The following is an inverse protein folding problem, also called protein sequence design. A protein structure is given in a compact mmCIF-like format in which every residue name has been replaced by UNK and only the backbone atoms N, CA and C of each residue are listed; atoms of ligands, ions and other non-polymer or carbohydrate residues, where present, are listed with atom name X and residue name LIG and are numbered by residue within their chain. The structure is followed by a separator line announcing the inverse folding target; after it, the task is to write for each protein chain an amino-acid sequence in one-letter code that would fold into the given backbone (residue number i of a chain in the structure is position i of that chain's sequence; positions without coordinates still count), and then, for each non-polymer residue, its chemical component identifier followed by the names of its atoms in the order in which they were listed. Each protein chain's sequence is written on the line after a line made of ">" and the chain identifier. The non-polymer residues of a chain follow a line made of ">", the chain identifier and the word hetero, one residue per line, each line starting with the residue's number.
data_IF_951048727695
#
_entry.id   IF_951048727695
#
_cell.length_a   1.000
_cell.length_b   1.000
_cell.length_c   1.000
_cell.angle_alpha   90.00
_cell.angle_beta   90.00
_cell.angle_gamma   90.00
#
_symmetry.space_group_name_H-M   'P 1'
#
loop_
_entity.id
_entity.type
_entity.pdbx_description
1 polymer ?
#
# COMPACT_ATOMS: atom_id res chain seq x y z
N UNK A 1 -29.30 -1.52 1.66
CA UNK A 1 -28.58 -0.71 2.52
C UNK A 1 -28.76 -0.87 3.83
N UNK A 2 -30.07 -1.04 4.25
CA UNK A 2 -30.55 -1.42 5.84
C UNK A 2 -30.18 -1.97 6.80
N UNK A 3 -29.27 -2.76 6.81
CA UNK A 3 -28.60 -3.55 7.68
C UNK A 3 -27.42 -3.42 8.29
N UNK A 4 -26.76 -2.32 7.64
CA UNK A 4 -25.48 -2.12 8.24
C UNK A 4 -25.64 -0.54 8.91
N UNK A 5 -26.70 0.31 8.13
CA UNK A 5 -27.23 1.76 8.95
C UNK A 5 -28.07 0.79 10.26
N UNK A 6 -28.22 -0.24 10.60
CA UNK A 6 -29.59 -0.18 11.60
C UNK A 6 -29.08 -0.07 13.11
N UNK A 7 -27.89 -0.34 13.22
CA UNK A 7 -26.68 0.69 14.69
C UNK A 7 -27.09 2.21 14.73
N UNK A 8 -27.26 3.15 13.27
CA UNK A 8 -27.28 4.27 13.37
C UNK A 8 -28.70 5.21 13.61
N UNK A 9 -30.05 4.25 13.15
CA UNK A 9 -30.99 4.64 13.35
C UNK A 9 -31.14 5.29 14.70
N UNK A 10 -30.65 4.61 16.25
CA UNK A 10 -30.62 5.37 17.57
C UNK A 10 -29.65 6.87 17.81
N UNK A 11 -29.02 6.84 16.83
CA UNK A 11 -27.83 8.21 16.59
C UNK A 11 -29.08 9.33 15.75
N UNK A 12 -29.51 9.30 15.06
CA UNK A 12 -30.66 10.13 14.69
C UNK A 12 -31.68 10.74 15.41
N UNK A 13 -31.62 10.43 16.46
CA UNK A 13 -32.33 11.26 17.78
C UNK A 13 -31.52 11.67 18.89
N UNK A 14 -30.22 12.01 18.98
CA UNK A 14 -28.89 12.34 19.78
C UNK A 14 -29.02 13.24 19.14
N UNK A 15 -28.86 14.58 19.67
CA UNK A 15 -28.36 16.26 19.52
C UNK A 15 -26.97 16.21 19.92
N UNK A 16 -26.63 15.67 21.18
CA UNK A 16 -25.00 16.21 22.26
C UNK A 16 -24.31 15.31 20.52
N UNK A 17 -23.13 16.38 20.92
CA UNK A 17 -22.18 15.61 20.16
C UNK A 17 -21.19 14.75 20.26
N UNK A 18 -20.92 14.64 21.99
CA UNK A 18 -20.46 13.34 22.97
C UNK A 18 -20.72 12.25 22.27
N UNK A 19 -22.12 12.06 22.60
CA UNK A 19 -23.02 11.00 22.85
C UNK A 19 -23.51 10.38 21.32
N UNK A 20 -23.26 11.48 19.99
CA UNK A 20 -23.36 10.85 19.27
C UNK A 20 -21.71 10.21 18.71
N UNK A 21 -21.10 10.69 19.19
CA UNK A 21 -19.19 10.02 18.57
C UNK A 21 -19.37 9.37 19.51
N UNK A 22 -19.65 9.42 20.55
CA UNK A 22 -19.26 7.66 21.87
C UNK A 22 -20.22 6.24 20.71
N UNK A 23 -21.10 6.77 20.35
CA UNK A 23 -22.28 5.84 19.75
C UNK A 23 -21.69 5.62 18.28
N UNK A 24 -21.46 6.31 17.66
CA UNK A 24 -20.56 6.01 16.33
C UNK A 24 -19.09 4.92 16.53
N UNK A 25 -18.12 5.68 17.63
CA UNK A 25 -17.43 5.10 17.77
C UNK A 25 -17.72 3.23 18.39
N UNK A 26 -18.88 3.40 18.78
CA UNK A 26 -19.14 1.84 19.49
C UNK A 26 -19.47 0.99 18.37
N UNK A 27 -20.01 1.11 17.73
CA UNK A 27 -20.86 0.99 16.27
C UNK A 27 -19.85 0.47 15.57
N UNK A 28 -18.92 1.48 15.77
CA UNK A 28 -17.11 0.88 14.21
C UNK A 28 -16.68 0.11 15.24
N UNK A 29 -16.51 -0.20 16.19
CA UNK A 29 -15.39 -0.76 16.86
C UNK A 29 -16.57 -2.32 17.08
N UNK A 30 -17.73 -2.56 17.04
CA UNK A 30 -18.55 -3.72 16.96
C UNK A 30 -18.95 -4.39 15.98
N UNK A 31 -19.06 -3.81 14.46
CA UNK A 31 -19.00 -3.66 13.31
C UNK A 31 -17.59 -4.09 12.45
N UNK A 32 -16.63 -3.44 12.56
CA UNK A 32 -15.76 -3.49 11.81
C UNK A 32 -14.49 -3.83 12.55
N UNK A 33 -14.36 -3.91 13.89
CA UNK A 33 -13.29 -4.32 14.40
C UNK A 33 -13.43 -5.63 14.97
N UNK A 34 -14.48 -5.86 16.11
CA UNK A 34 -14.60 -7.38 16.60
C UNK A 34 -15.88 -8.17 15.85
N UNK A 35 -16.75 -7.62 15.17
CA UNK A 35 -18.01 -8.46 14.93
C UNK A 35 -17.51 -9.06 13.31
N UNK A 36 -16.58 -8.53 12.61
CA UNK A 36 -15.48 -9.29 11.40
C UNK A 36 -14.99 -10.91 11.95
N UNK A 37 -14.62 -10.93 13.00
CA UNK A 37 -14.22 -11.81 14.05
C UNK A 37 -15.00 -12.99 13.37
N UNK A 38 -16.28 -13.31 13.79
CA UNK A 38 -17.20 -13.60 13.75
C UNK A 38 -17.80 -14.51 12.38
N UNK A 39 -17.30 -13.67 11.33
CA UNK A 39 -17.39 -13.62 9.60
C UNK A 39 -16.33 -14.43 9.05
N UNK A 40 -16.81 -15.27 7.68
CA UNK A 40 -15.82 -15.80 6.70
C UNK A 40 -14.69 -14.56 6.33
N UNK A 41 -13.48 -14.48 6.18
CA UNK A 41 -13.51 -13.74 4.71
C UNK A 41 -13.25 -12.77 3.98
N UNK A 42 -13.62 -11.65 3.85
CA UNK A 42 -14.56 -10.94 2.64
C UNK A 42 -13.35 -10.04 1.70
N UNK A 43 -13.00 -11.15 0.50
CA UNK A 43 -12.30 -10.18 -0.34
C UNK A 43 -13.10 -9.25 -1.49
N UNK A 44 -13.95 -8.93 -1.08
CA UNK A 44 -15.13 -7.58 -1.51
C UNK A 44 -15.18 -6.35 -0.62
N UNK A 45 -13.93 -6.57 0.95
CA UNK A 45 -13.97 -5.80 1.54
C UNK A 45 -12.87 -4.39 0.99
N UNK A 46 -13.14 -3.50 0.81
CA UNK A 46 -12.29 -2.27 0.40
C UNK A 46 -11.41 -1.32 1.49
N UNK A 47 -11.68 -2.20 2.92
CA UNK A 47 -10.75 -1.32 4.05
C UNK A 47 -11.82 0.22 3.84
N UNK A 48 -11.60 0.71 3.18
CA UNK A 48 -12.00 2.71 2.77
C UNK A 48 -12.93 3.08 2.43
N UNK A 49 -13.39 4.21 2.24
CA UNK A 49 -14.45 5.04 1.85
C UNK A 49 -14.08 5.19 0.49
N UNK A 50 -14.69 5.04 -0.47
CA UNK A 50 -14.37 5.65 -1.95
C UNK A 50 -14.47 7.19 -2.04
N UNK A 51 -14.64 7.96 -1.03
CA UNK A 51 -14.31 9.39 -0.86
C UNK A 51 -13.17 9.56 -0.59
N UNK A 52 -12.43 8.71 0.17
CA UNK A 52 -10.50 9.00 0.16
C UNK A 52 -9.96 9.14 -0.99
N UNK A 53 -9.26 10.15 -1.26
CA UNK A 53 -7.98 10.77 -1.82
C UNK A 53 -6.54 9.45 -1.70
N UNK A 54 -6.81 8.49 -1.76
CA UNK A 54 -5.14 7.15 -1.32
C UNK A 54 -5.16 6.46 -2.59
N UNK A 55 -4.77 5.53 -2.25
CA UNK A 55 -4.83 4.45 -3.08
C UNK A 55 -3.77 3.63 -2.17
N UNK A 56 -4.27 1.82 -2.21
CA UNK A 56 -3.79 0.78 -1.28
C UNK A 56 -3.36 -0.47 -2.06
N UNK A 57 -2.34 -1.00 -1.50
CA UNK A 57 -2.35 -2.67 -1.66
C UNK A 57 -2.50 -3.15 -0.58
N UNK A 58 -3.16 -4.40 -0.46
CA UNK A 58 -3.84 -5.45 0.39
C UNK A 58 -3.43 -6.43 0.39
N UNK A 59 -1.82 -7.18 0.65
CA UNK A 59 -1.25 -8.35 0.58
C UNK A 59 -1.99 -9.67 0.90
N UNK A 60 -2.83 -9.62 2.06
CA UNK A 60 -3.56 -10.99 2.17
C UNK A 60 -4.55 -11.69 1.21
N UNK A 61 -4.88 -9.80 0.48
CA UNK A 61 -5.90 -10.12 -0.57
C UNK A 61 -5.57 -10.08 -2.22
N UNK A 62 -4.38 -9.75 -1.93
CA UNK A 62 -3.34 -9.47 -3.42
C UNK A 62 -3.87 -8.96 -4.21
N UNK A 63 -4.42 -7.78 -3.69
CA UNK A 63 -5.45 -6.69 -4.14
C UNK A 63 -4.71 -5.50 -4.50
N UNK A 64 -5.24 -4.81 -5.64
CA UNK A 64 -4.77 -3.16 -5.51
C UNK A 64 -6.26 -2.47 -5.68
N UNK A 65 -6.03 -1.16 -4.57
CA UNK A 65 -7.79 -1.04 -4.91
C UNK A 65 -7.82 0.67 -4.77
N UNK A 66 -7.98 1.70 -5.98
CA UNK A 66 -8.22 3.01 -6.38
C UNK A 66 -9.70 2.97 -6.24
N UNK A 67 -9.78 3.91 -4.90
CA UNK A 67 -10.84 5.18 -4.49
C UNK A 67 -11.47 5.88 -5.40
N UNK A 68 -12.76 5.93 -5.94
CA UNK A 68 -13.17 6.86 -6.58
C UNK A 68 -12.64 8.23 -6.85
N UNK A 69 -12.66 8.51 -5.44
CA UNK A 69 -11.90 10.13 -5.27
C UNK A 69 -10.32 10.28 -6.02
N UNK A 70 -9.82 9.54 -6.43
CA UNK A 70 -8.40 9.77 -6.38
C UNK A 70 -8.45 9.75 -8.01
N UNK A 71 -9.55 9.28 -8.64
CA UNK A 71 -9.59 9.56 -10.39
C UNK A 71 -10.21 10.74 -10.56
N UNK A 72 -9.60 12.01 -10.23
CA UNK A 72 -9.63 13.34 -10.05
C UNK A 72 -8.68 14.07 -10.50
N UNK A 73 -8.84 15.52 -11.21
CA UNK A 73 -7.50 16.16 -11.44
C UNK A 73 -6.96 16.38 -10.08
N UNK A 74 -5.36 16.92 -10.11
CA UNK A 74 -4.70 16.71 -11.21
C UNK A 74 -3.92 15.39 -11.24
N UNK A 75 -4.75 14.10 -10.61
CA UNK A 75 -4.30 12.74 -10.78
C UNK A 75 -4.80 12.03 -12.31
N UNK A 76 -5.49 12.83 -12.35
CA UNK A 76 -6.22 12.10 -13.82
C UNK A 76 -7.59 12.65 -14.40
N UNK A 77 -7.24 12.67 -15.63
CA UNK A 77 -8.42 13.64 -16.15
C UNK A 77 -8.60 12.57 -17.74
N UNK A 78 -10.00 12.70 -17.66
CA UNK A 78 -10.24 11.60 -19.02
C UNK A 78 -9.48 12.53 -20.35
N UNK A 79 -9.57 13.33 -20.42
CA UNK A 79 -9.44 14.47 -21.49
C UNK A 79 -7.60 15.02 -21.34
N UNK A 80 -6.89 13.91 -20.50
CA UNK A 80 -5.51 14.96 -20.31
C UNK A 80 -4.57 13.71 -21.70
N UNK A 81 -3.48 13.86 -21.57
CA UNK A 81 -2.49 13.45 -22.84
C UNK A 81 -2.13 12.12 -21.54
N UNK A 82 -2.37 10.85 -22.40
CA UNK A 82 -2.04 9.49 -21.63
C UNK A 82 -0.77 9.50 -20.90
N UNK A 83 0.62 10.76 -21.47
CA UNK A 83 1.63 10.94 -20.39
C UNK A 83 1.14 11.23 -19.32
N UNK A 84 0.15 12.19 -18.97
CA UNK A 84 -0.35 12.87 -17.83
C UNK A 84 -0.79 11.69 -16.81
N UNK A 85 -1.88 11.42 -17.73
CA UNK A 85 -2.62 10.38 -16.69
C UNK A 85 -1.53 8.78 -16.30
N UNK A 86 -0.81 8.93 -17.20
CA UNK A 86 0.26 7.65 -16.67
C UNK A 86 1.38 8.16 -15.43
N UNK A 87 1.82 9.58 -15.90
CA UNK A 87 2.54 9.87 -14.47
C UNK A 87 1.84 10.09 -13.45
N UNK A 88 0.67 10.51 -13.52
CA UNK A 88 0.03 10.81 -12.29
C UNK A 88 -0.92 8.92 -11.78
N UNK A 89 -2.02 8.48 -11.89
CA UNK A 89 -2.69 7.34 -11.54
C UNK A 89 -1.49 6.39 -12.28
N UNK A 90 -0.88 6.15 -13.34
CA UNK A 90 0.12 5.12 -13.37
C UNK A 90 1.06 4.85 -13.17
N UNK A 91 1.91 5.37 -12.58
CA UNK A 91 2.55 5.75 -11.46
C UNK A 91 2.40 5.12 -9.98
N UNK A 92 1.06 5.69 -9.96
CA UNK A 92 0.52 5.34 -8.40
C UNK A 92 -0.37 3.86 -8.82
N UNK A 93 -0.51 3.54 -9.53
CA UNK A 93 -0.60 2.14 -9.97
C UNK A 93 0.60 1.03 -9.61
N UNK A 94 1.42 1.72 -10.40
CA UNK A 94 3.01 1.08 -10.30
C UNK A 94 3.50 0.43 -9.14
N UNK A 95 3.17 2.02 -8.02
CA UNK A 95 3.82 2.03 -7.02
C UNK A 95 3.01 1.06 -5.70
N UNK A 96 1.65 0.87 -6.11
CA UNK A 96 0.49 -0.31 -5.30
C UNK A 96 0.83 -2.14 -6.01
N UNK A 97 1.44 -2.06 -6.84
CA UNK A 97 2.04 -3.24 -7.41
C UNK A 97 2.82 -3.57 -6.60
N UNK A 98 4.10 -2.49 -6.60
CA UNK A 98 5.37 -2.76 -6.10
C UNK A 98 5.20 -3.53 -4.81
N UNK A 99 4.47 -2.98 -4.02
CA UNK A 99 4.02 -3.10 -2.71
C UNK A 99 3.44 -4.51 -2.24
N UNK A 100 3.57 -5.38 -3.26
CA UNK A 100 3.65 -7.20 -3.83
C UNK A 100 4.98 -7.74 -3.48
N UNK A 101 5.79 -6.41 -3.98
CA UNK A 101 6.83 -7.22 -4.03
C UNK A 101 8.39 -6.78 -3.00
N UNK A 102 7.38 -5.48 -2.65
CA UNK A 102 8.50 -5.01 -1.52
C UNK A 102 8.80 -5.43 -0.01
N UNK A 103 9.13 -4.72 0.87
CA UNK A 103 9.50 -5.41 2.49
C UNK A 103 7.84 -5.68 3.38
N UNK A 104 6.91 -4.88 2.80
CA UNK A 104 5.87 -4.73 3.89
C UNK A 104 5.17 -6.65 4.11
N UNK A 105 5.67 -6.35 5.44
CA UNK A 105 5.74 -7.31 6.58
C UNK A 105 6.91 -7.88 7.12
N UNK A 106 8.20 -7.19 7.05
CA UNK A 106 9.45 -7.43 7.75
C UNK A 106 9.49 -6.55 8.73
N UNK A 107 9.72 -7.66 10.28
CA UNK A 107 9.43 -6.50 11.34
C UNK A 107 10.90 -6.63 11.20
N UNK A 108 11.43 -5.04 11.27
CA UNK A 108 12.26 -4.89 11.13
C UNK A 108 13.15 -4.83 12.87
N UNK A 109 12.86 -6.07 12.92
CA UNK A 109 13.45 -6.96 14.80
C UNK A 109 15.24 -6.79 14.63
N UNK A 110 15.68 -5.61 14.83
CA UNK A 110 16.96 -5.12 15.86
C UNK A 110 17.57 -6.93 15.93
N UNK A 111 18.39 -7.89 14.75
CA UNK A 111 18.92 -8.65 14.74
C UNK A 111 18.96 -8.71 12.92
N UNK A 112 20.57 -8.22 12.54
CA UNK A 112 20.98 -8.17 11.19
C UNK A 112 20.74 -9.62 10.31
N UNK A 113 19.77 -10.24 10.82
CA UNK A 113 20.09 -11.47 10.26
C UNK A 113 18.29 -12.31 9.70
N UNK A 114 17.44 -11.23 9.91
CA UNK A 114 15.99 -12.14 8.75
C UNK A 114 16.36 -11.56 7.66
N UNK A 115 16.43 -12.58 6.71
CA UNK A 115 16.45 -12.82 5.33
C UNK A 115 15.16 -11.87 5.06
N UNK A 116 15.11 -10.72 4.42
CA UNK A 116 14.19 -9.82 3.63
C UNK A 116 13.67 -10.97 2.52
N UNK A 117 12.82 -11.25 2.22
CA UNK A 117 11.93 -11.64 1.33
C UNK A 117 10.23 -11.28 0.64
N UNK A 118 10.22 -11.67 -0.47
CA UNK A 118 8.86 -10.87 -0.51
C UNK A 118 7.59 -12.44 0.21
N UNK A 119 7.08 -12.08 0.98
CA UNK A 119 6.52 -12.56 2.00
C UNK A 119 4.79 -13.40 1.54
N UNK A 120 4.50 -12.97 0.62
CA UNK A 120 2.90 -12.96 -0.14
C UNK A 120 3.16 -13.91 -0.95
N UNK A 121 2.55 -15.14 -1.54
CA UNK A 121 2.71 -15.58 -2.77
C UNK A 121 1.25 -15.37 -3.38
N UNK A 122 0.88 -15.64 -4.62
CA UNK A 122 -0.11 -15.02 -5.61
C UNK A 122 -1.63 -14.76 -5.06
N UNK A 123 -1.57 -15.68 -4.18
CA UNK A 123 -3.09 -15.65 -3.12
C UNK A 123 -3.79 -14.60 -2.43
N UNK A 124 -2.67 -14.09 -1.78
CA UNK A 124 -2.41 -13.16 -0.55
C UNK A 124 -1.68 -14.17 0.48
N UNK A 125 -1.22 -15.09 0.78
CA UNK A 125 -0.86 -16.08 1.76
C UNK A 125 0.56 -15.63 1.90
N UNK A 126 0.79 -15.74 3.31
CA UNK A 126 2.17 -15.84 3.83
C UNK A 126 2.45 -17.68 3.56
N UNK A 127 3.78 -17.70 3.08
CA UNK A 127 3.84 -19.15 2.36
C UNK A 127 5.12 -19.21 1.04
N UNK A 128 6.03 -19.90 1.36
CA UNK A 128 6.25 -20.52 2.61
C UNK A 128 6.52 -20.09 4.03
N UNK A 129 6.29 -20.67 4.94
CA UNK A 129 7.16 -20.26 6.18
C UNK A 129 7.79 -21.30 7.20
N UNK A 130 8.80 -21.07 7.35
CA UNK A 130 9.36 -21.34 8.62
C UNK A 130 9.34 -20.79 9.74
N UNK A 131 10.90 -21.44 10.43
CA UNK A 131 10.12 -20.75 12.01
C UNK A 131 11.18 -19.42 12.14
N UNK A 132 11.69 -19.02 10.90
CA UNK A 132 12.58 -18.11 10.92
C UNK A 132 12.56 -17.11 10.38
N UNK A 133 12.29 -17.71 8.89
CA UNK A 133 11.19 -16.38 7.60
C UNK A 133 10.16 -16.93 7.26
N UNK A 134 9.36 -16.23 5.77
CA UNK A 134 8.58 -16.15 5.21
C UNK A 134 8.59 -15.50 4.21
N UNK A 135 8.41 -16.29 2.78
CA UNK A 135 8.32 -16.14 1.73
C UNK A 135 9.14 -17.30 0.40
N UNK A 136 8.95 -16.99 -0.45
CA UNK A 136 8.81 -17.97 -1.88
C UNK A 136 9.94 -17.45 -2.93
N UNK A 137 11.17 -16.91 -2.87
CA UNK A 137 12.63 -16.20 -3.01
C UNK A 137 13.41 -17.57 -2.85
N UNK A 138 13.86 -17.94 -3.70
CA UNK A 138 15.44 -19.08 -3.64
C UNK A 138 16.49 -18.05 -2.54
N UNK A 139 17.06 -18.82 -1.84
CA UNK A 139 18.65 -18.26 -1.25
C UNK A 139 19.16 -17.11 -2.18
N UNK A 140 19.60 -17.41 -3.32
CA UNK A 140 20.16 -16.00 -4.50
C UNK A 140 19.07 -15.11 -4.33
N UNK A 141 18.02 -15.27 -4.93
CA UNK A 141 17.02 -14.18 -5.02
C UNK A 141 17.09 -13.34 -3.69
N UNK A 142 16.99 -14.16 -2.67
CA UNK A 142 16.49 -13.11 -1.90
C UNK A 142 17.60 -12.62 -1.15
N UNK A 143 19.21 -12.84 -1.27
CA UNK A 143 20.20 -12.07 -1.12
C UNK A 143 20.38 -10.71 -1.99
N UNK A 144 19.65 -11.19 -3.09
CA UNK A 144 20.03 -10.40 -4.10
C UNK A 144 19.07 -8.87 -3.98
N UNK A 145 18.06 -9.43 -3.33
CA UNK A 145 16.61 -8.59 -3.06
C UNK A 145 17.01 -7.65 -1.88
N UNK A 146 18.20 -8.28 -0.69
CA UNK A 146 18.75 -7.59 0.74
C UNK A 146 19.66 -6.89 -0.21
N UNK A 147 20.23 -7.13 -0.92
CA UNK A 147 21.50 -6.45 -1.52
C UNK A 147 20.56 -4.95 -1.89
N UNK A 148 19.60 -4.86 -3.05
CA UNK A 148 19.21 -3.87 -3.31
C UNK A 148 18.70 -2.74 -2.55
N UNK A 149 17.86 -4.03 -1.91
CA UNK A 149 16.80 -2.93 -0.69
C UNK A 149 17.96 -1.97 -0.12
N UNK A 150 18.92 -2.93 0.13
CA UNK A 150 19.98 -1.79 1.14
C UNK A 150 20.89 -0.37 0.22
N UNK A 151 21.04 -1.06 -1.05
CA UNK A 151 21.09 0.51 -1.69
C UNK A 151 20.06 1.62 -1.57
N UNK A 152 19.00 0.99 -1.63
CA UNK A 152 17.68 2.68 -1.47
C UNK A 152 17.86 2.96 -0.22
N UNK A 153 18.12 1.85 1.06
CA UNK A 153 17.82 2.45 2.40
C UNK A 153 19.10 3.08 2.26
N UNK A 154 20.75 3.16 1.71
CA UNK A 154 21.24 4.00 1.77
C UNK A 154 21.39 5.27 0.83
N UNK A 155 20.55 5.83 -0.25
CA UNK A 155 20.14 6.65 -1.07
C UNK A 155 19.38 7.59 0.03
N UNK A 156 18.09 6.92 0.30
CA UNK A 156 17.71 7.55 1.19
C UNK A 156 18.08 8.26 2.55
N UNK A 157 18.74 7.22 3.27
CA UNK A 157 19.84 8.19 4.81
C UNK A 157 20.64 9.11 4.68
N UNK A 158 21.09 9.01 3.24
CA UNK A 158 22.57 9.63 3.10
C UNK A 158 22.37 10.87 2.13
N UNK A 159 21.63 10.99 0.76
CA UNK A 159 21.61 11.85 -0.25
C UNK A 159 20.32 12.18 -0.01
N UNK A 160 19.41 12.19 0.07
CA UNK A 160 18.03 12.62 0.14
C UNK A 160 17.62 13.47 1.04
N UNK A 161 18.61 13.96 1.88
CA UNK A 161 18.50 15.04 3.17
C UNK A 161 18.20 15.79 2.58
N UNK A 162 17.18 16.96 2.59
CA UNK A 162 16.48 18.32 1.81
C UNK A 162 17.62 19.23 2.91
N UNK A 163 18.15 19.29 3.29
CA UNK A 163 18.83 20.15 4.55
C UNK A 163 20.27 19.85 4.92
N UNK A 164 21.51 19.98 4.48
CA UNK A 164 22.57 19.83 4.13
C UNK A 164 23.14 20.43 6.04
N UNK A 165 23.00 21.42 6.82
CA UNK A 165 23.14 21.96 7.81
C UNK A 165 21.98 22.31 8.77
N UNK A 166 22.80 22.18 9.95
CA UNK A 166 21.94 22.39 11.06
C UNK A 166 21.35 21.44 11.82
N UNK A 167 20.81 21.38 12.80
CA UNK A 167 20.07 20.42 13.89
C UNK A 167 18.67 19.92 12.98
N UNK A 168 19.23 18.68 11.71
CA UNK A 168 17.96 18.78 10.68
C UNK A 168 17.92 16.87 11.41
N UNK A 169 16.18 16.72 10.92
CA UNK A 169 16.28 15.01 11.02
C UNK A 169 15.47 14.81 9.68
N UNK A 170 17.03 13.89 9.02
CA UNK A 170 16.51 13.25 7.60
C UNK A 170 15.39 12.09 7.76
N UNK A 171 14.80 11.54 6.65
CA UNK A 171 13.98 10.76 6.39
C UNK A 171 14.64 9.53 7.02
N UNK A 172 14.69 8.44 7.74
CA UNK A 172 15.22 6.82 8.28
C UNK A 172 14.98 6.05 6.44
N UNK A 173 16.26 5.78 5.82
CA UNK A 173 15.84 4.75 5.20
C UNK A 173 15.37 3.75 5.28
N UNK A 174 15.82 2.87 6.37
CA UNK A 174 15.00 1.81 7.01
C UNK A 174 13.68 2.18 7.00
N UNK A 175 13.20 2.94 8.07
CA UNK A 175 11.63 3.29 8.40
C UNK A 175 10.72 3.50 7.04
N UNK A 176 11.69 3.77 5.60
CA UNK A 176 10.63 3.96 4.87
C UNK A 176 11.48 3.39 3.26
N UNK A 177 11.77 1.94 3.64
CA UNK A 177 12.27 0.85 2.60
C UNK A 177 11.27 0.84 1.74
N UNK A 178 10.41 0.46 2.18
CA UNK A 178 8.99 -0.10 1.33
C UNK A 178 8.78 0.79 0.20
N UNK A 179 7.93 1.84 0.91
CA UNK A 179 7.68 2.87 0.59
C UNK A 179 8.78 4.05 -0.87
N UNK A 180 10.15 3.83 -0.67
CA UNK A 180 10.85 4.67 -1.52
C UNK A 180 11.13 2.86 -2.55
N UNK A 181 11.12 1.76 -2.39
CA UNK A 181 10.89 0.53 -3.25
C UNK A 181 9.71 0.97 -4.35
N UNK A 182 8.58 0.96 -3.65
CA UNK A 182 7.76 1.30 -4.25
C UNK A 182 7.36 2.40 -5.35
N UNK A 183 8.14 3.71 -4.94
CA UNK A 183 8.01 4.75 -5.36
C UNK A 183 9.47 4.90 -6.63
N UNK A 184 10.03 3.72 -6.34
CA UNK A 184 10.73 3.45 -7.49
C UNK A 184 10.72 2.43 -8.49
N UNK A 185 9.84 1.40 -8.27
CA UNK A 185 9.46 0.60 -8.75
C UNK A 185 8.01 1.37 -9.76
N UNK A 186 7.42 1.77 -9.20
CA UNK A 186 6.20 2.06 -9.87
C UNK A 186 6.73 3.41 -11.42
N UNK A 187 7.34 3.82 -11.43
CA UNK A 187 7.16 5.28 -12.89
C UNK A 187 8.32 4.06 -13.67
N UNK A 188 9.26 2.90 -13.22
CA UNK A 188 9.98 1.90 -13.62
C UNK A 188 9.38 0.59 -14.50
N UNK A 189 8.26 0.23 -13.67
CA UNK A 189 7.09 -0.43 -14.90
C UNK A 189 6.16 0.22 -15.56
N UNK A 190 6.14 1.18 -15.69
CA UNK A 190 5.45 2.29 -16.41
C UNK A 190 6.08 2.79 -17.56
N UNK A 191 7.45 2.84 -17.83
CA UNK A 191 8.05 3.14 -19.00
C UNK A 191 8.74 1.43 -19.64
N UNK A 192 8.62 0.53 -19.02
CA UNK A 192 8.27 -0.42 -19.93
C UNK A 192 7.01 -0.98 -20.36
N UNK A 193 5.74 -0.22 -19.80
CA UNK A 193 4.03 -0.54 -20.15
C UNK A 193 4.31 0.25 -20.93
N UNK A 194 4.44 1.62 -21.31
CA UNK A 194 4.36 2.62 -22.18
C UNK A 194 5.18 2.01 -23.66
N UNK A 195 6.81 1.81 -23.69
CA UNK A 195 6.94 1.46 -24.86
C UNK A 195 6.48 -0.12 -25.43
N UNK A 196 6.01 -1.26 -24.41
CA UNK A 196 4.82 -2.10 -24.97
C UNK A 196 3.21 -1.77 -25.30
N UNK A 197 2.66 -0.62 -25.08
CA UNK A 197 1.68 0.21 -25.78
C UNK A 197 1.62 0.91 -26.94
N UNK A 198 3.46 1.71 -27.23
CA UNK A 198 3.86 2.06 -28.30
C UNK A 198 4.20 1.71 -29.19
N UNK A 199 4.93 0.27 -28.87
CA UNK A 199 4.87 -1.00 -30.08
C UNK A 199 3.83 -1.71 -30.86
N UNK A 200 2.76 -1.83 -29.63
CA UNK A 200 1.80 -2.19 -30.41
C UNK A 200 0.57 -1.78 -30.63
N UNK A 201 0.94 0.03 -30.71
CA UNK A 201 0.37 0.82 -31.43
C UNK A 201 0.66 0.89 -32.67
N UNK A 202 1.58 0.76 -33.13
CA UNK A 202 2.48 0.77 -34.53
C UNK A 202 2.67 -0.55 -35.63
N UNK A 203 0.93 -1.73 -35.11
CA UNK A 203 1.05 -2.18 -36.29
C UNK A 203 -0.27 -2.47 -36.57
#
# INVERSE_FOLDING_TARGET
>A
LDAYHKHYNLIQKMDDWWEIREALQYAYQQTENVGILEKEPNRKNFLMSPAIFNAWYQPNLNSITFPYAAFNPPSYGYGYPKAYNYAGQGSTAGHELTHGFDDEGNIYEINKNKIQSVQFNGIGKLNPCYWDRCGWLDSKSASGFVEMAQCVVSQYSEQCCPLKSGNVRCASGERTQGENIADIGGPSNFNTCFCFVSTSASI
#
